data_IF_863186821488
#
_entry.id   IF_863186821488
#
_cell.length_a   1.000
_cell.length_b   1.000
_cell.length_c   1.000
_cell.angle_alpha   90.00
_cell.angle_beta   90.00
_cell.angle_gamma   90.00
#
_symmetry.space_group_name_H-M   'P 1'
#
loop_
_entity.id
_entity.type
_entity.pdbx_description
1 polymer ?
#
# COMPACT_ATOMS: atom_id res chain seq x y z
N UNK A 1 9.93 51.99 4.58
CA UNK A 1 8.98 52.21 5.15
C UNK A 1 7.41 50.83 5.07
N UNK A 2 7.55 51.09 3.74
CA UNK A 2 5.93 50.47 3.69
C UNK A 2 6.00 48.90 3.48
N UNK A 3 7.39 48.63 2.68
CA UNK A 3 7.86 46.77 2.91
C UNK A 3 7.70 46.33 4.24
N UNK A 4 8.29 46.72 5.38
CA UNK A 4 8.07 46.57 6.08
C UNK A 4 7.02 46.36 7.41
N UNK A 5 6.36 47.53 7.01
CA UNK A 5 4.89 47.93 7.36
C UNK A 5 4.24 46.49 7.42
N UNK A 6 4.00 46.31 5.96
CA UNK A 6 3.55 45.06 5.28
C UNK A 6 3.62 43.85 5.54
N UNK A 7 5.17 43.94 5.95
CA UNK A 7 5.67 41.82 6.34
C UNK A 7 5.05 42.21 7.67
N UNK A 8 5.27 43.21 8.54
CA UNK A 8 4.71 43.55 10.08
C UNK A 8 3.22 42.99 9.85
N UNK A 9 2.45 43.58 9.69
CA UNK A 9 1.07 43.16 9.13
C UNK A 9 0.35 41.82 8.56
N UNK A 10 1.71 41.27 7.58
CA UNK A 10 1.82 39.74 7.18
C UNK A 10 2.16 38.98 8.69
N UNK A 11 2.59 39.14 9.33
CA UNK A 11 3.45 38.74 10.36
C UNK A 11 2.18 38.00 11.78
N UNK A 12 1.36 39.27 11.87
CA UNK A 12 0.76 39.31 12.80
C UNK A 12 -0.30 38.56 12.26
N UNK A 13 -0.98 38.45 11.21
CA UNK A 13 -1.79 37.20 10.52
C UNK A 13 -1.14 35.82 10.30
N UNK A 14 -0.68 35.77 10.09
CA UNK A 14 0.10 34.65 9.77
C UNK A 14 0.84 33.89 11.58
N UNK A 15 0.64 34.44 12.31
CA UNK A 15 1.06 33.94 13.53
C UNK A 15 -0.66 32.97 14.06
N UNK A 16 -1.05 33.29 13.91
CA UNK A 16 -2.26 32.46 14.30
C UNK A 16 -2.50 30.93 13.70
N UNK A 17 -1.13 30.92 13.22
CA UNK A 17 -1.22 29.53 12.55
C UNK A 17 -0.01 28.69 13.86
N UNK A 18 0.51 29.99 14.50
CA UNK A 18 1.46 29.39 15.96
C UNK A 18 0.74 29.34 16.67
N UNK A 19 0.56 28.36 17.22
CA UNK A 19 -0.57 27.73 18.46
C UNK A 19 0.11 28.23 19.90
N UNK A 20 -0.16 28.51 20.16
CA UNK A 20 0.49 28.41 21.90
C UNK A 20 0.55 27.26 23.10
N UNK A 21 1.43 26.65 23.46
CA UNK A 21 1.42 25.45 23.85
C UNK A 21 0.22 25.02 24.74
N UNK A 22 -0.14 26.25 25.46
CA UNK A 22 -1.45 26.18 26.48
C UNK A 22 -2.67 25.79 25.28
N UNK A 23 -2.94 26.65 24.27
CA UNK A 23 -4.00 26.13 23.21
C UNK A 23 -3.26 24.45 22.95
N UNK A 24 -2.66 24.63 22.46
CA UNK A 24 -2.31 23.16 21.65
C UNK A 24 -2.70 21.71 22.82
N UNK A 25 -1.98 22.34 23.73
CA UNK A 25 -2.39 21.13 25.13
C UNK A 25 -3.85 21.03 25.38
N UNK A 26 -4.54 22.09 25.00
CA UNK A 26 -6.57 21.97 25.27
C UNK A 26 -7.08 21.30 24.00
N UNK A 27 -6.45 21.64 22.58
CA UNK A 27 -6.60 21.14 21.41
C UNK A 27 -6.71 19.53 21.58
N UNK A 28 -5.37 18.98 22.06
CA UNK A 28 -4.73 17.43 21.96
C UNK A 28 -6.09 16.63 22.79
N UNK A 29 -6.16 17.56 24.20
CA UNK A 29 -7.12 16.96 25.41
C UNK A 29 -8.58 17.06 24.57
N UNK A 30 -9.05 17.82 23.92
CA UNK A 30 -10.09 17.67 23.13
C UNK A 30 -10.19 15.96 22.34
N UNK A 31 -9.09 16.50 21.54
CA UNK A 31 -9.25 14.93 20.38
C UNK A 31 -9.18 14.25 20.82
N UNK A 32 -8.54 13.87 22.07
CA UNK A 32 -8.06 12.64 22.56
C UNK A 32 -9.34 12.55 23.64
N UNK A 33 -10.08 12.91 24.28
CA UNK A 33 -11.49 12.68 24.73
C UNK A 33 -12.42 12.29 23.63
N UNK A 34 -12.10 13.08 22.23
CA UNK A 34 -13.11 12.08 21.16
C UNK A 34 -12.91 10.91 20.76
N UNK A 35 -11.47 10.45 20.66
CA UNK A 35 -10.94 9.58 20.35
C UNK A 35 -11.33 8.31 21.44
N UNK A 36 -11.13 8.42 22.91
CA UNK A 36 -11.62 7.56 23.98
C UNK A 36 -12.45 7.39 23.65
N UNK A 37 -13.99 8.29 23.54
CA UNK A 37 -15.22 8.04 23.62
C UNK A 37 -15.83 7.40 22.48
N UNK A 38 -14.84 7.33 21.25
CA UNK A 38 -15.19 7.03 20.17
C UNK A 38 -14.75 5.25 20.53
N UNK A 39 -13.73 5.15 20.87
CA UNK A 39 -13.12 3.55 20.93
C UNK A 39 -13.84 2.84 22.27
N UNK A 40 -14.33 3.38 23.46
CA UNK A 40 -14.81 2.94 24.34
C UNK A 40 -16.48 2.58 23.54
N UNK A 41 -17.29 3.49 22.68
CA UNK A 41 -18.46 2.66 21.97
C UNK A 41 -18.28 1.66 21.12
N UNK A 42 -17.22 1.62 20.41
CA UNK A 42 -16.80 0.71 19.25
C UNK A 42 -17.98 -0.36 19.55
N UNK A 43 -18.36 -1.35 20.65
CA UNK A 43 -19.16 -2.25 20.60
C UNK A 43 -20.76 -1.86 20.34
N UNK A 44 -20.99 -0.83 20.33
CA UNK A 44 -22.08 -0.31 20.46
C UNK A 44 -22.73 0.28 18.95
N UNK A 45 -21.40 0.19 18.12
CA UNK A 45 -21.49 0.85 17.39
C UNK A 45 -22.06 0.45 16.26
N UNK A 46 -23.23 0.81 15.08
CA UNK A 46 -23.67 -0.12 14.08
C UNK A 46 -22.12 -0.33 12.56
N UNK A 47 -22.12 -0.65 11.80
CA UNK A 47 -21.25 -1.75 11.07
C UNK A 47 -21.19 -0.76 9.67
N UNK A 48 -22.48 -0.66 9.37
CA UNK A 48 -23.00 0.55 8.42
C UNK A 48 -24.47 1.18 8.49
N UNK A 49 -24.34 2.72 8.55
CA UNK A 49 -25.28 3.58 8.83
C UNK A 49 -25.33 4.29 7.86
N UNK A 50 -26.85 4.69 7.04
CA UNK A 50 -26.92 5.13 5.92
C UNK A 50 -27.58 7.12 6.60
N UNK A 51 -27.47 8.01 6.51
CA UNK A 51 -27.74 9.41 6.59
C UNK A 51 -27.33 10.12 5.52
N UNK A 52 -28.15 11.05 5.51
CA UNK A 52 -27.58 12.63 4.59
C UNK A 52 -26.87 13.07 5.09
N UNK A 53 -25.97 13.82 4.24
CA UNK A 53 -24.53 14.06 4.71
C UNK A 53 -24.85 16.06 4.52
N UNK A 54 -25.00 16.58 5.66
CA UNK A 54 -24.78 17.56 6.03
C UNK A 54 -23.95 18.64 5.21
N UNK A 55 -23.75 19.60 5.20
CA UNK A 55 -22.69 21.29 4.89
C UNK A 55 -21.38 20.70 5.11
N UNK A 56 -20.57 20.58 4.60
CA UNK A 56 -18.84 20.35 4.45
C UNK A 56 -18.09 21.25 4.02
N UNK A 57 -18.77 22.43 3.30
CA UNK A 57 -18.13 23.23 2.74
C UNK A 57 -17.12 23.97 3.49
N UNK A 58 -15.91 24.05 2.69
CA UNK A 58 -14.76 25.38 4.14
C UNK A 58 -15.65 26.58 3.24
N UNK A 59 -16.68 27.01 4.31
CA UNK A 59 -16.53 28.73 4.36
C UNK A 59 -15.76 29.92 4.43
N UNK A 60 -14.42 29.32 4.96
CA UNK A 60 -13.66 30.65 5.26
C UNK A 60 -13.55 31.12 6.71
N UNK A 61 -14.46 31.36 7.30
CA UNK A 61 -14.54 31.60 8.62
C UNK A 61 -14.27 30.69 9.83
N UNK A 62 -13.56 31.09 10.82
CA UNK A 62 -13.40 29.93 11.54
C UNK A 62 -14.31 29.43 12.82
N UNK A 63 -13.92 28.51 13.09
CA UNK A 63 -15.01 27.43 13.57
C UNK A 63 -14.38 27.06 14.59
N UNK A 64 -15.07 27.14 16.15
CA UNK A 64 -14.31 26.07 17.10
C UNK A 64 -13.81 24.64 17.25
N UNK A 65 -12.99 24.30 17.39
CA UNK A 65 -12.23 22.80 17.51
C UNK A 65 -13.92 21.62 18.01
N UNK A 66 -14.08 22.28 18.88
CA UNK A 66 -15.53 21.14 19.35
C UNK A 66 -16.70 20.91 18.64
N UNK A 67 -16.92 21.67 17.86
CA UNK A 67 -17.93 22.29 16.36
C UNK A 67 -17.86 21.38 15.45
N UNK A 68 -16.53 21.65 15.22
CA UNK A 68 -15.55 20.67 14.35
C UNK A 68 -16.03 19.21 14.67
N UNK A 69 -14.84 18.92 15.80
CA UNK A 69 -15.26 17.43 16.25
C UNK A 69 -16.86 16.81 16.38
N UNK A 70 -17.93 17.66 16.96
CA UNK A 70 -19.24 17.65 16.88
C UNK A 70 -19.66 16.84 15.24
N UNK A 71 -19.49 17.88 14.42
CA UNK A 71 -19.47 17.85 13.14
C UNK A 71 -18.76 16.66 12.19
N UNK A 72 -17.77 16.50 12.70
CA UNK A 72 -16.79 15.11 12.08
C UNK A 72 -17.65 13.77 12.74
N UNK A 73 -17.91 13.40 13.76
CA UNK A 73 -18.88 12.77 14.79
C UNK A 73 -19.77 12.05 13.67
N UNK A 74 -20.61 13.31 13.51
CA UNK A 74 -22.15 13.26 12.65
C UNK A 74 -22.16 12.69 11.43
N UNK A 75 -21.08 13.60 10.47
CA UNK A 75 -21.56 13.74 9.39
C UNK A 75 -19.97 12.60 8.96
N UNK A 76 -19.18 12.27 9.37
CA UNK A 76 -18.15 11.18 9.45
C UNK A 76 -17.60 9.88 9.74
N UNK A 77 -17.37 10.12 11.30
CA UNK A 77 -17.24 8.72 12.09
C UNK A 77 -18.50 7.83 12.13
N UNK A 78 -19.97 8.31 12.16
CA UNK A 78 -21.00 7.78 12.38
C UNK A 78 -21.87 7.61 11.13
N UNK A 79 -21.25 7.55 9.88
CA UNK A 79 -21.60 7.42 8.41
C UNK A 79 -21.02 6.56 7.88
N UNK A 80 -22.08 5.80 6.85
CA UNK A 80 -21.40 4.86 5.70
C UNK A 80 -20.63 3.23 6.64
N UNK A 81 -19.79 2.63 6.46
CA UNK A 81 -18.95 1.57 6.88
C UNK A 81 -18.33 2.24 8.30
N UNK A 82 -18.57 1.66 9.17
CA UNK A 82 -17.15 1.71 10.38
C UNK A 82 -16.46 0.34 10.69
N UNK A 83 -15.39 0.65 9.85
CA UNK A 83 -14.56 -0.36 9.23
C UNK A 83 -14.20 -0.86 11.11
N UNK A 84 -13.83 -0.21 11.67
CA UNK A 84 -13.35 -0.10 13.38
C UNK A 84 -14.64 -0.88 14.09
N UNK A 85 -15.96 -0.97 13.91
CA UNK A 85 -16.86 -1.82 14.47
C UNK A 85 -16.58 -3.41 14.34
N UNK A 86 -16.98 -4.26 15.43
CA UNK A 86 -16.97 -5.46 15.82
C UNK A 86 -17.99 -5.75 15.22
N UNK A 87 -19.37 -5.11 14.55
CA UNK A 87 -19.89 -5.84 13.81
C UNK A 87 -19.77 -5.43 12.40
N UNK A 88 -18.83 -5.01 11.68
CA UNK A 88 -18.66 -4.83 10.86
C UNK A 88 -17.88 -6.44 10.21
N UNK A 89 -18.64 -6.87 9.10
CA UNK A 89 -17.60 -8.39 8.71
C UNK A 89 -17.35 -8.13 6.87
N UNK A 90 -17.71 -6.97 6.40
CA UNK A 90 -17.76 -7.23 5.14
C UNK A 90 -16.41 -6.41 4.87
N UNK A 91 -16.23 -6.42 3.43
CA UNK A 91 -14.90 -5.48 2.46
C UNK A 91 -14.02 -5.94 3.02
N UNK A 92 -12.91 -6.14 3.71
CA UNK A 92 -11.53 -6.42 4.65
C UNK A 92 -10.87 -5.10 4.60
N UNK A 93 -11.70 -4.61 6.06
CA UNK A 93 -10.98 -3.32 6.74
C UNK A 93 -10.24 -4.00 7.97
N UNK A 94 -8.74 -3.21 8.01
CA UNK A 94 -7.91 -3.89 9.23
C UNK A 94 -8.94 -3.22 10.56
N UNK A 95 -9.48 -2.29 10.79
CA UNK A 95 -10.13 -1.83 11.82
C UNK A 95 -9.40 -0.85 13.19
N UNK A 96 -8.20 -0.69 12.52
CA UNK A 96 -7.83 0.84 12.66
C UNK A 96 -6.85 0.14 14.68
N UNK A 97 -5.65 -0.13 14.54
CA UNK A 97 -4.73 -0.16 15.67
C UNK A 97 -4.75 0.83 16.31
N UNK A 98 -5.44 1.35 17.63
CA UNK A 98 -5.24 2.56 18.18
C UNK A 98 -3.22 3.20 18.36
N UNK A 99 -2.29 2.23 18.65
CA UNK A 99 -0.82 2.69 18.28
C UNK A 99 -0.82 3.34 17.26
N UNK A 100 -0.92 2.37 15.94
CA UNK A 100 -0.75 3.24 15.25
C UNK A 100 -0.70 5.03 14.46
N UNK A 101 -2.41 4.79 15.24
CA UNK A 101 -2.73 6.64 15.14
C UNK A 101 -1.87 7.35 15.75
N UNK A 102 -1.91 6.71 17.37
CA UNK A 102 -0.37 7.36 17.71
C UNK A 102 1.20 7.64 17.11
N UNK A 103 1.83 6.50 16.28
CA UNK A 103 2.58 6.73 15.11
C UNK A 103 1.96 8.05 13.94
N UNK A 104 1.50 8.00 13.44
CA UNK A 104 0.78 9.19 12.63
C UNK A 104 0.66 10.43 13.51
N UNK A 105 0.09 10.49 14.65
CA UNK A 105 0.57 11.79 15.31
C UNK A 105 2.19 12.27 14.88
N UNK A 106 2.78 11.31 15.71
CA UNK A 106 4.48 11.58 15.82
C UNK A 106 4.53 12.02 14.32
N UNK A 107 4.59 10.94 13.29
CA UNK A 107 4.55 11.47 11.90
C UNK A 107 4.52 12.78 11.27
N UNK A 108 3.19 13.05 11.95
CA UNK A 108 2.71 14.16 11.35
C UNK A 108 3.26 15.66 12.02
N UNK A 109 3.37 15.46 13.52
CA UNK A 109 3.84 16.55 13.96
C UNK A 109 5.68 16.25 13.71
N UNK A 110 6.21 15.99 13.74
CA UNK A 110 7.63 16.08 12.75
C UNK A 110 7.91 16.00 11.99
N UNK A 111 7.05 16.14 10.37
CA UNK A 111 6.85 15.90 9.43
C UNK A 111 8.28 15.47 8.73
N UNK A 112 8.89 14.28 9.10
CA UNK A 112 10.07 13.81 8.11
C UNK A 112 9.75 14.34 6.75
N UNK A 113 10.58 14.30 6.34
CA UNK A 113 10.90 14.07 4.30
C UNK A 113 11.48 12.78 4.46
N UNK A 114 10.81 11.46 4.36
CA UNK A 114 10.53 9.88 4.50
C UNK A 114 11.08 8.74 3.76
N UNK A 115 11.04 9.48 2.60
CA UNK A 115 11.45 8.86 1.00
C UNK A 115 12.80 8.86 0.64
N UNK A 116 13.47 9.94 1.22
CA UNK A 116 14.68 10.52 0.66
C UNK A 116 15.78 10.14 2.05
N UNK A 117 16.30 9.21 1.82
CA UNK A 117 17.28 9.20 3.21
C UNK A 117 18.25 9.98 3.17
N UNK A 118 19.09 10.51 2.48
CA UNK A 118 19.80 11.86 2.79
C UNK A 118 19.34 12.98 3.68
N UNK A 119 17.74 13.29 3.38
CA UNK A 119 16.85 14.39 3.83
C UNK A 119 16.66 13.66 4.85
N UNK A 120 16.19 12.37 5.32
CA UNK A 120 15.71 11.45 6.69
C UNK A 120 16.02 10.57 7.27
N UNK A 121 17.65 10.11 7.25
CA UNK A 121 17.68 9.09 6.95
C UNK A 121 17.15 7.62 8.37
N UNK A 122 16.52 8.22 9.34
CA UNK A 122 16.34 7.88 10.93
C UNK A 122 14.86 7.04 10.10
N UNK A 123 13.65 7.80 9.15
CA UNK A 123 12.69 7.55 8.28
C UNK A 123 12.89 6.54 7.50
N UNK A 124 14.03 6.99 6.63
CA UNK A 124 13.96 5.44 5.26
C UNK A 124 14.74 4.83 6.32
N UNK A 125 15.52 5.03 7.11
CA UNK A 125 15.66 3.49 7.99
C UNK A 125 14.52 2.50 8.53
N UNK A 126 13.65 3.35 9.22
CA UNK A 126 12.64 2.54 9.60
C UNK A 126 11.71 1.59 8.33
N UNK A 127 11.23 3.05 7.52
CA UNK A 127 10.54 1.89 5.89
C UNK A 127 11.68 1.23 5.37
N UNK A 128 12.94 0.63 5.22
CA UNK A 128 13.36 -0.03 5.38
C UNK A 128 13.84 -1.17 6.03
N UNK A 129 13.79 -1.51 7.33
CA UNK A 129 13.50 -1.89 8.49
C UNK A 129 12.10 -2.65 8.49
N UNK A 130 10.90 -2.46 7.68
CA UNK A 130 9.81 -2.85 7.78
C UNK A 130 9.60 -3.30 6.58
N UNK A 131 10.20 -3.34 5.66
CA UNK A 131 10.43 -4.18 3.97
C UNK A 131 11.62 -5.13 4.36
N UNK A 132 12.58 -4.82 5.07
CA UNK A 132 13.33 -6.02 5.57
C UNK A 132 12.64 -7.20 6.33
N UNK A 133 11.72 -6.89 7.31
CA UNK A 133 11.09 -7.43 8.07
C UNK A 133 9.80 -8.43 7.29
N UNK A 134 8.86 -7.77 6.61
CA UNK A 134 8.32 -8.45 5.09
C UNK A 134 9.07 -9.34 4.30
N UNK A 135 10.52 -8.95 3.64
CA UNK A 135 11.10 -10.05 3.07
C UNK A 135 11.22 -11.46 4.19
N UNK A 136 11.68 -11.30 5.34
CA UNK A 136 11.99 -12.35 6.18
C UNK A 136 10.89 -13.28 6.72
N UNK A 137 9.32 -12.40 6.64
CA UNK A 137 8.10 -13.25 6.50
C UNK A 137 7.94 -13.77 5.24
N UNK A 138 8.10 -13.07 4.12
CA UNK A 138 7.58 -14.03 3.09
C UNK A 138 8.59 -14.70 2.54
N UNK A 139 10.02 -14.84 2.99
CA UNK A 139 11.11 -15.75 2.58
C UNK A 139 11.64 -15.26 1.06
N UNK A 140 11.70 -13.88 0.75
CA UNK A 140 12.51 -13.28 -0.27
C UNK A 140 13.88 -13.16 -0.08
N UNK A 141 14.52 -13.17 -0.95
CA UNK A 141 16.39 -13.04 -0.54
C UNK A 141 16.58 -11.45 -0.18
N UNK A 142 17.43 -11.70 0.23
CA UNK A 142 17.87 -10.30 1.12
C UNK A 142 18.46 -9.14 0.30
N UNK A 143 18.94 -9.50 -0.72
CA UNK A 143 19.20 -8.07 -1.91
C UNK A 143 17.52 -8.27 -2.62
N UNK A 144 16.69 -8.43 -2.32
CA UNK A 144 15.03 -7.85 -2.89
C UNK A 144 14.56 -6.67 -2.53
N UNK A 145 14.33 -5.81 -3.38
CA UNK A 145 14.20 -4.54 -3.02
C UNK A 145 12.45 -4.55 -2.28
N UNK A 146 11.86 -3.48 -1.89
CA UNK A 146 10.77 -3.11 -1.97
C UNK A 146 10.36 -1.70 -1.05
N UNK A 147 9.06 -0.97 -1.34
CA UNK A 147 8.84 -0.01 -0.71
C UNK A 147 7.42 0.26 -0.10
N UNK A 148 6.79 0.64 0.97
CA UNK A 148 5.77 1.39 1.22
C UNK A 148 4.95 2.04 0.32
N UNK A 149 3.53 1.69 0.10
CA UNK A 149 2.78 2.22 -1.10
C UNK A 149 1.81 2.93 -0.09
N UNK A 150 0.71 3.39 -0.57
CA UNK A 150 -0.92 3.81 0.01
C UNK A 150 -1.44 2.76 -0.33
N UNK A 151 -1.31 1.34 -0.49
CA UNK A 151 -2.43 0.10 -0.62
C UNK A 151 -2.23 -0.68 -1.58
N UNK A 152 -2.47 -1.52 -1.90
CA UNK A 152 -2.30 -2.77 -3.04
C UNK A 152 -2.01 -2.13 -4.82
N UNK A 153 -3.47 -1.57 -4.71
CA UNK A 153 -2.99 -0.39 -6.06
C UNK A 153 -2.07 0.19 -6.81
N UNK A 154 -1.76 0.70 -5.65
CA UNK A 154 -0.21 1.66 -5.87
C UNK A 154 1.13 0.32 -5.81
N UNK A 155 0.97 -0.88 -5.12
CA UNK A 155 1.88 -1.66 -4.69
C UNK A 155 1.95 -2.50 -6.15
N UNK A 156 0.34 -2.94 -6.78
CA UNK A 156 0.40 -3.81 -8.44
C UNK A 156 1.04 -2.57 -9.17
N UNK A 157 0.84 -1.33 -9.21
CA UNK A 157 1.38 -0.80 -10.40
C UNK A 157 3.18 -0.56 -10.92
N UNK A 158 3.42 -0.17 -9.03
CA UNK A 158 4.99 -0.27 -9.41
C UNK A 158 5.40 -1.87 -9.56
N UNK A 159 4.74 -2.89 -8.94
CA UNK A 159 5.34 -4.37 -9.30
C UNK A 159 5.26 -4.28 -11.05
N UNK A 160 3.97 -3.86 -11.62
CA UNK A 160 3.59 -3.85 -12.93
C UNK A 160 4.58 -3.19 -14.22
N UNK A 161 4.80 -2.28 -13.45
CA UNK A 161 6.50 -0.99 -14.27
C UNK A 161 7.75 -1.82 -14.39
N UNK A 162 8.00 -2.36 -13.59
CA UNK A 162 8.74 -3.66 -13.35
C UNK A 162 9.17 -4.33 -14.15
N UNK A 163 8.14 -5.10 -13.91
CA UNK A 163 7.83 -6.13 -14.78
C UNK A 163 7.87 -5.68 -16.33
N UNK A 164 7.10 -4.96 -16.55
CA UNK A 164 6.96 -4.18 -17.92
C UNK A 164 8.43 -4.19 -18.58
N UNK A 165 8.96 -3.15 -17.98
CA UNK A 165 10.22 -2.82 -18.64
C UNK A 165 11.44 -3.61 -18.74
N UNK A 166 11.34 -4.96 -17.70
CA UNK A 166 12.36 -5.95 -17.82
C UNK A 166 12.02 -6.57 -18.86
N UNK A 167 10.28 -6.87 -19.05
CA UNK A 167 10.58 -7.68 -20.34
C UNK A 167 9.86 -7.08 -21.50
N UNK A 168 10.71 -5.43 -21.43
CA UNK A 168 10.77 -4.86 -22.64
C UNK A 168 9.39 -4.39 -23.64
N UNK A 169 8.34 -4.41 -22.13
CA UNK A 169 6.93 -4.77 -23.31
C UNK A 169 6.40 -3.22 -23.37
N UNK A 170 6.82 -2.67 -25.21
CA UNK A 170 6.57 -1.06 -25.18
C UNK A 170 6.30 -0.92 -27.02
N UNK A 171 5.30 -0.27 -27.20
CA UNK A 171 5.45 0.28 -28.83
C UNK A 171 4.82 -0.97 -29.27
N UNK A 172 4.90 -1.55 -30.03
CA UNK A 172 4.39 -2.40 -31.41
C UNK A 172 4.12 -3.63 -30.84
N UNK A 173 5.28 -3.91 -29.18
CA UNK A 173 5.32 -5.56 -28.94
C UNK A 173 4.14 -5.54 -27.93
N UNK A 174 3.12 -4.43 -27.56
CA UNK A 174 2.30 -3.92 -26.43
C UNK A 174 1.24 -4.91 -27.13
N UNK A 175 0.53 -5.14 -27.89
CA UNK A 175 -0.82 -5.63 -28.74
C UNK A 175 -0.53 -7.08 -28.97
N UNK A 176 0.89 -7.40 -28.30
CA UNK A 176 1.64 -9.13 -28.53
C UNK A 176 1.84 -9.97 -27.20
N UNK A 177 2.03 -9.07 -26.40
CA UNK A 177 1.95 -9.10 -25.33
C UNK A 177 1.17 -9.89 -24.15
N UNK A 178 0.86 -10.83 -23.55
CA UNK A 178 0.00 -11.73 -22.93
C UNK A 178 0.42 -11.77 -21.54
N UNK A 179 -1.05 -11.32 -20.61
CA UNK A 179 -0.85 -11.15 -19.15
C UNK A 179 -1.81 -12.67 -19.04
N UNK A 180 -1.45 -13.11 -17.87
CA UNK A 180 -2.42 -14.42 -17.37
C UNK A 180 -2.70 -14.34 -16.69
N UNK A 181 -4.32 -14.69 -16.13
CA UNK A 181 -4.55 -14.17 -15.14
C UNK A 181 -5.72 -14.99 -14.49
N UNK A 182 -6.94 -14.85 -13.08
CA UNK A 182 -8.28 -15.53 -13.33
C UNK A 182 -8.95 -14.33 -13.19
N UNK A 183 -10.46 -15.12 -13.41
CA UNK A 183 -11.41 -14.01 -13.10
C UNK A 183 -11.36 -13.63 -11.16
N UNK A 184 -10.74 -14.19 -10.75
CA UNK A 184 -10.53 -13.79 -9.18
C UNK A 184 -9.58 -13.21 -9.08
N UNK A 185 -9.13 -12.31 -10.06
CA UNK A 185 -8.53 -11.37 -9.64
C UNK A 185 -9.07 -10.01 -9.29
N UNK A 186 -8.29 -8.89 -8.14
CA UNK A 186 -8.88 -8.02 -7.96
C UNK A 186 -8.69 -6.93 -9.12
N UNK A 187 -9.53 -6.23 -9.63
CA UNK A 187 -10.28 -4.94 -10.13
C UNK A 187 -8.51 -3.96 -10.47
N UNK A 188 -7.98 -3.95 -9.30
CA UNK A 188 -6.63 -3.16 -9.36
C UNK A 188 -5.79 -3.44 -10.49
N UNK A 189 -5.55 -4.96 -10.86
CA UNK A 189 -4.71 -5.28 -11.79
C UNK A 189 -4.98 -4.79 -13.30
N UNK A 190 -5.79 -4.75 -13.59
CA UNK A 190 -6.28 -4.06 -15.38
C UNK A 190 -6.66 -2.86 -14.85
N UNK A 191 -6.54 -2.07 -13.98
CA UNK A 191 -6.39 -0.94 -13.60
C UNK A 191 -4.91 -0.17 -13.89
N UNK A 192 -4.29 -1.02 -13.16
CA UNK A 192 -2.63 -0.84 -12.97
C UNK A 192 -2.19 -1.10 -14.31
N UNK A 193 -2.11 -2.18 -15.15
CA UNK A 193 -2.01 -2.25 -16.76
C UNK A 193 -2.80 -1.02 -17.44
N UNK A 194 -3.53 -0.73 -17.47
CA UNK A 194 -4.21 1.02 -18.23
C UNK A 194 -2.97 2.12 -18.04
N UNK A 195 -3.20 2.52 -16.55
CA UNK A 195 -2.60 3.18 -16.58
C UNK A 195 -0.80 3.18 -16.38
N UNK A 196 -0.19 1.88 -16.94
CA UNK A 196 1.13 2.06 -17.58
C UNK A 196 0.82 1.52 -18.81
N UNK A 197 0.20 2.04 -19.59
CA UNK A 197 -0.12 2.10 -21.22
C UNK A 197 -0.02 0.41 -21.64
N UNK A 198 -0.73 -0.13 -20.97
CA UNK A 198 -0.61 -1.50 -21.38
C UNK A 198 -2.43 -1.96 -21.63
N UNK A 199 -2.97 -1.33 -21.66
CA UNK A 199 -4.15 -1.78 -22.05
C UNK A 199 -4.86 -2.04 -23.17
N UNK A 200 -3.92 -2.51 -24.26
CA UNK A 200 -3.63 -3.23 -25.31
C UNK A 200 -3.10 -4.52 -25.73
N UNK A 201 -2.42 -5.36 -24.37
CA UNK A 201 -1.90 -6.29 -23.75
C UNK A 201 -3.44 -7.32 -23.66
N UNK A 202 -2.94 -8.08 -24.50
CA UNK A 202 -3.64 -9.56 -24.61
C UNK A 202 -4.06 -9.74 -22.55
N UNK A 203 -5.23 -10.18 -22.45
CA UNK A 203 -5.41 -10.64 -21.01
C UNK A 203 -6.00 -12.13 -21.31
N UNK A 204 -5.32 -12.86 -20.80
CA UNK A 204 -5.54 -14.57 -21.10
C UNK A 204 -5.72 -14.95 -19.32
N UNK A 205 -7.49 -15.30 -19.63
CA UNK A 205 -8.11 -15.52 -18.65
C UNK A 205 -8.01 -17.24 -18.80
N UNK A 206 -7.22 -17.62 -17.17
CA UNK A 206 -7.41 -19.25 -17.40
C UNK A 206 -8.47 -20.19 -16.61
N UNK A 207 -8.68 -20.94 -16.62
CA UNK A 207 -9.40 -21.93 -16.14
C UNK A 207 -9.17 -22.30 -14.40
N UNK A 208 -10.34 -22.29 -14.05
CA UNK A 208 -10.46 -22.33 -12.47
C UNK A 208 -10.87 -23.69 -12.06
N UNK A 209 -10.09 -24.49 -10.98
CA UNK A 209 -11.16 -25.63 -10.51
C UNK A 209 -12.19 -25.40 -9.60
N UNK A 210 -12.47 -26.42 -9.05
CA UNK A 210 -13.69 -26.45 -8.01
C UNK A 210 -13.65 -25.34 -6.69
N UNK A 211 -12.49 -25.21 -6.31
CA UNK A 211 -12.58 -24.72 -5.43
C UNK A 211 -11.31 -23.04 -5.66
N UNK A 212 -11.85 -23.02 -7.15
CA UNK A 212 -11.57 -21.04 -7.52
C UNK A 212 -10.58 -21.02 -7.58
N UNK A 213 -9.28 -22.17 -7.83
CA UNK A 213 -7.80 -21.86 -7.97
C UNK A 213 -7.54 -22.32 -9.57
N UNK A 214 -6.37 -21.11 -9.79
CA UNK A 214 -5.94 -21.48 -11.13
C UNK A 214 -5.56 -22.86 -11.24
N UNK A 215 -5.73 -23.05 -12.63
CA UNK A 215 -5.52 -24.67 -12.79
C UNK A 215 -4.09 -24.80 -13.78
N UNK A 216 -3.12 -24.78 -13.27
CA UNK A 216 -1.58 -24.57 -13.81
C UNK A 216 -1.02 -25.68 -14.79
N UNK A 217 -1.75 -26.29 -15.16
CA UNK A 217 -1.91 -27.40 -16.48
C UNK A 217 -2.33 -26.67 -17.66
N UNK A 218 -3.49 -25.95 -17.60
CA UNK A 218 -4.06 -25.30 -18.47
C UNK A 218 -3.57 -23.83 -18.92
N UNK A 219 -2.84 -23.10 -17.42
CA UNK A 219 -1.56 -22.16 -17.71
C UNK A 219 -0.85 -22.16 -18.29
N UNK A 220 0.32 -23.64 -18.28
CA UNK A 220 1.30 -24.14 -19.18
C UNK A 220 0.92 -24.38 -20.51
N UNK A 221 0.00 -24.58 -20.75
CA UNK A 221 -1.10 -25.10 -22.22
C UNK A 221 -1.31 -23.49 -23.02
N UNK A 222 -1.83 -22.80 -22.33
CA UNK A 222 -2.07 -21.48 -22.96
C UNK A 222 -0.87 -20.68 -23.07
N UNK A 223 0.19 -20.95 -22.35
CA UNK A 223 1.33 -20.09 -22.86
C UNK A 223 2.32 -21.12 -23.88
N UNK A 224 2.12 -21.63 -24.03
CA UNK A 224 2.44 -22.77 -25.04
C UNK A 224 1.95 -22.45 -26.55
N UNK A 225 0.53 -22.72 -26.00
CA UNK A 225 0.12 -22.19 -27.59
C UNK A 225 -0.12 -20.13 -27.81
N UNK A 226 0.07 -19.80 -27.16
CA UNK A 226 -0.06 -18.15 -27.27
C UNK A 226 1.46 -17.86 -27.81
N UNK A 227 2.76 -19.01 -27.61
CA UNK A 227 3.96 -18.52 -27.93
C UNK A 227 4.35 -19.24 -29.60
N UNK A 228 3.26 -20.50 -29.55
CA UNK A 228 3.04 -20.87 -31.09
C UNK A 228 2.52 -19.95 -31.97
N UNK A 229 1.82 -18.96 -31.51
CA UNK A 229 1.16 -18.07 -32.44
C UNK A 229 1.27 -17.17 -32.22
N UNK A 230 3.50 -17.07 -32.19
CA UNK A 230 3.99 -15.45 -32.35
C UNK A 230 3.88 -14.11 -31.44
N UNK A 231 2.91 -15.06 -30.65
CA UNK A 231 2.66 -13.51 -28.50
C UNK A 231 3.72 -13.71 -27.83
N UNK A 232 3.86 -12.89 -27.18
CA UNK A 232 4.90 -12.66 -26.19
C UNK A 232 3.98 -12.75 -25.07
N UNK A 233 4.07 -14.12 -24.32
CA UNK A 233 4.33 -14.05 -22.53
C UNK A 233 5.13 -13.20 -21.69
N UNK A 234 4.28 -12.61 -21.06
CA UNK A 234 5.32 -12.02 -20.13
C UNK A 234 5.04 -11.76 -18.72
N UNK A 235 3.96 -12.13 -18.33
CA UNK A 235 3.70 -11.82 -16.96
C UNK A 235 2.32 -12.63 -16.40
N UNK A 236 2.65 -13.37 -15.25
CA UNK A 236 1.24 -14.06 -14.85
C UNK A 236 1.09 -13.58 -13.38
N UNK A 237 0.05 -13.58 -13.06
CA UNK A 237 -0.74 -12.52 -12.15
C UNK A 237 -1.73 -14.12 -11.19
N UNK A 238 -1.62 -13.99 -9.70
CA UNK A 238 -1.95 -15.28 -8.88
C UNK A 238 -2.21 -14.25 -8.10
N UNK A 239 -3.42 -15.02 -6.70
CA UNK A 239 -4.05 -14.36 -5.53
C UNK A 239 -3.81 -15.18 -4.64
N UNK A 240 -2.76 -14.80 -3.99
CA UNK A 240 -2.93 -14.99 -2.20
C UNK A 240 -3.86 -14.47 -1.24
N UNK A 241 -5.05 -14.99 -1.06
CA UNK A 241 -6.11 -14.55 -1.05
C UNK A 241 -6.94 -14.06 -1.54
N UNK A 242 -7.84 -14.79 -2.35
CA UNK A 242 -8.78 -13.68 -3.20
C UNK A 242 -9.68 -12.40 -2.47
N UNK A 243 -10.18 -11.63 -3.17
CA UNK A 243 -11.22 -10.65 -2.34
C UNK A 243 -12.05 -11.02 -1.91
N UNK A 244 -13.03 -11.68 -3.01
CA UNK A 244 -14.09 -12.59 -2.88
C UNK A 244 -14.54 -14.09 -2.25
N UNK A 245 -13.26 -14.57 -2.59
CA UNK A 245 -13.95 -16.31 -1.39
C UNK A 245 -12.53 -16.54 -0.87
N UNK A 246 -11.47 -15.66 -0.75
CA UNK A 246 -10.57 -15.76 0.18
C UNK A 246 -9.12 -16.90 -0.33
N UNK A 247 -9.55 -17.65 -1.22
CA UNK A 247 -8.88 -18.97 -2.16
C UNK A 247 -7.35 -18.07 -2.36
N UNK A 248 -6.43 -19.04 -2.08
CA UNK A 248 -5.08 -19.32 -2.59
C UNK A 248 -4.93 -20.02 -3.86
N UNK A 249 -4.40 -19.17 -4.73
CA UNK A 249 -4.12 -20.23 -5.92
C UNK A 249 -2.65 -21.02 -5.49
N UNK A 250 -2.45 -22.29 -6.49
CA UNK A 250 -1.44 -23.22 -5.96
C UNK A 250 -0.15 -22.94 -6.44
N UNK A 251 0.48 -21.85 -5.18
CA UNK A 251 1.83 -20.94 -5.99
C UNK A 251 3.09 -21.34 -6.16
N UNK A 252 3.27 -22.58 -5.34
CA UNK A 252 4.45 -23.32 -6.39
C UNK A 252 4.42 -24.00 -7.53
N UNK A 253 3.37 -24.78 -7.95
CA UNK A 253 3.05 -25.55 -8.83
C UNK A 253 2.78 -24.09 -10.48
N UNK A 254 2.32 -22.90 -10.18
CA UNK A 254 2.40 -21.68 -10.73
C UNK A 254 4.58 -21.29 -11.41
N UNK A 255 4.56 -20.94 -9.99
CA UNK A 255 6.07 -20.58 -10.13
C UNK A 255 6.89 -21.71 -10.87
N UNK A 256 6.48 -23.05 -10.93
CA UNK A 256 7.15 -24.01 -12.04
C UNK A 256 7.13 -23.57 -13.51
N UNK A 257 5.68 -23.47 -13.76
CA UNK A 257 5.35 -22.88 -14.68
C UNK A 257 6.05 -21.48 -15.22
N UNK A 258 5.70 -20.59 -14.31
CA UNK A 258 6.41 -19.22 -14.80
C UNK A 258 7.93 -19.31 -14.81
N UNK A 259 8.67 -20.31 -14.45
CA UNK A 259 10.09 -20.38 -14.51
C UNK A 259 10.62 -20.92 -15.58
N UNK A 260 9.77 -21.95 -16.55
CA UNK A 260 9.47 -22.91 -17.59
C UNK A 260 9.49 -21.98 -18.75
N UNK A 261 8.85 -21.27 -18.46
CA UNK A 261 8.45 -19.76 -19.49
C UNK A 261 9.19 -18.69 -19.58
N UNK A 262 10.01 -18.17 -18.73
CA UNK A 262 10.80 -17.17 -17.94
C UNK A 262 9.47 -16.02 -18.39
N UNK A 263 8.29 -15.85 -17.39
CA UNK A 263 7.24 -15.17 -17.45
C UNK A 263 7.89 -14.61 -16.13
N UNK A 264 7.47 -13.09 -16.27
CA UNK A 264 7.47 -12.65 -14.51
C UNK A 264 6.20 -12.79 -13.72
N UNK A 265 6.49 -13.26 -12.45
CA UNK A 265 5.48 -14.21 -11.68
C UNK A 265 5.16 -13.37 -10.76
N UNK A 266 3.92 -12.77 -10.52
CA UNK A 266 3.56 -11.21 -9.55
C UNK A 266 2.43 -12.46 -8.89
N UNK A 267 2.72 -12.22 -7.54
CA UNK A 267 1.74 -12.49 -5.97
C UNK A 267 0.97 -11.52 -5.95
N UNK A 268 -0.55 -11.25 -6.01
CA UNK A 268 -1.52 -10.48 -5.18
C UNK A 268 -1.77 -11.18 -3.78
N UNK A 269 -1.00 -10.58 -2.91
CA UNK A 269 -1.20 -11.05 -1.31
C UNK A 269 -1.62 -10.24 -0.59
N UNK A 270 -2.61 -9.20 -1.16
CA UNK A 270 -3.14 -7.92 -0.86
C UNK A 270 -3.84 -7.90 0.34
N UNK A 271 -5.10 -8.84 0.60
CA UNK A 271 -5.97 -9.69 1.36
C UNK A 271 -5.22 -10.90 2.61
N UNK A 272 -4.91 -11.45 1.98
CA UNK A 272 -4.70 -13.07 2.65
C UNK A 272 -3.01 -12.92 3.23
N UNK A 273 -2.10 -12.24 2.43
CA UNK A 273 -0.72 -12.37 3.25
C UNK A 273 -0.50 -12.42 4.28
N UNK A 274 -0.97 -11.83 5.09
CA UNK A 274 -0.77 -11.75 6.72
C UNK A 274 -0.98 -13.65 7.32
N UNK A 275 -1.95 -13.77 6.97
CA UNK A 275 -2.50 -15.33 7.04
C UNK A 275 -0.95 -16.15 7.72
N UNK A 276 0.29 -16.09 6.46
CA UNK A 276 1.40 -16.65 6.19
C UNK A 276 2.18 -16.63 8.12
N UNK A 277 1.59 -15.68 8.56
CA UNK A 277 1.94 -15.72 10.23
C UNK A 277 1.09 -16.46 10.84
N UNK A 278 0.24 -17.06 11.03
CA UNK A 278 -0.75 -17.92 11.31
C UNK A 278 -0.60 -19.96 11.33
N UNK A 279 -1.37 -19.89 11.70
CA UNK A 279 -1.13 -21.67 11.28
C UNK A 279 -1.48 -22.37 9.73
N UNK A 280 -1.97 -21.39 9.25
CA UNK A 280 -2.43 -21.49 8.01
C UNK A 280 -1.23 -21.05 6.76
N UNK A 281 0.05 -20.99 7.04
CA UNK A 281 1.35 -20.58 6.50
C UNK A 281 1.63 -21.54 5.40
N UNK A 282 0.97 -23.12 5.35
CA UNK A 282 1.23 -24.10 4.22
C UNK A 282 0.63 -23.27 3.04
N UNK A 283 -0.51 -23.01 3.37
CA UNK A 283 -1.27 -22.17 1.86
C UNK A 283 -0.49 -21.59 1.01
N UNK A 284 0.57 -21.02 1.32
CA UNK A 284 1.45 -19.97 1.06
C UNK A 284 2.51 -20.56 0.72
N UNK A 285 2.74 -21.81 0.50
CA UNK A 285 3.90 -22.06 -0.13
C UNK A 285 4.56 -21.96 -1.68
N UNK A 286 5.71 -21.10 -2.00
CA UNK A 286 5.75 -21.04 -3.28
C UNK A 286 5.69 -19.52 -3.43
N UNK A 287 5.16 -18.92 -2.54
CA UNK A 287 5.02 -17.30 -2.37
C UNK A 287 6.30 -17.05 -2.45
N UNK A 288 7.23 -17.47 -1.69
CA UNK A 288 8.68 -16.88 -2.11
C UNK A 288 9.27 -16.66 -3.45
N UNK A 289 8.67 -17.71 -4.22
CA UNK A 289 9.24 -17.29 -5.60
C UNK A 289 8.77 -17.00 -6.47
N UNK A 290 8.06 -15.54 -6.16
CA UNK A 290 7.24 -14.78 -7.06
C UNK A 290 8.18 -13.59 -7.00
N UNK A 291 8.36 -13.16 -8.42
CA UNK A 291 9.25 -12.11 -8.94
C UNK A 291 9.24 -10.68 -7.68
N UNK A 292 7.53 -10.27 -7.63
CA UNK A 292 7.31 -9.08 -7.14
C UNK A 292 5.92 -9.77 -6.16
N UNK A 293 5.92 -9.64 -4.80
CA UNK A 293 4.68 -9.34 -4.22
C UNK A 293 4.45 -8.43 -3.49
N UNK A 294 2.92 -8.22 -3.49
CA UNK A 294 2.23 -6.86 -3.11
C UNK A 294 1.60 -7.26 -1.42
N UNK A 295 1.73 -6.34 -0.31
CA UNK A 295 1.07 -6.77 0.69
C UNK A 295 0.45 -5.57 1.21
N UNK A 296 -1.19 -5.41 1.86
CA UNK A 296 -1.55 -4.57 2.56
C UNK A 296 -1.80 -4.84 4.46
N UNK A 297 -0.51 -4.20 4.77
CA UNK A 297 -0.39 -4.05 6.32
C UNK A 297 -1.82 -3.52 6.89
N UNK A 298 -2.60 -2.44 5.98
CA UNK A 298 -3.94 -1.75 6.59
C UNK A 298 -5.19 -2.61 6.10
N UNK A 299 -5.04 -3.98 5.45
CA UNK A 299 -5.78 -5.38 6.05
C UNK A 299 -5.29 -6.00 7.15
N UNK A 300 -4.22 -7.04 6.71
CA UNK A 300 -4.03 -8.41 7.54
C UNK A 300 -3.39 -7.73 8.82
N UNK A 301 -2.83 -6.82 9.09
CA UNK A 301 -2.11 -6.11 10.19
C UNK A 301 -3.58 -5.28 11.23
N UNK A 302 -3.97 -5.27 10.58
CA UNK A 302 -4.92 -4.47 11.35
C UNK A 302 -5.29 -2.97 11.42
N UNK A 303 -3.94 -2.65 10.67
CA UNK A 303 -3.73 -0.74 10.88
C UNK A 303 -4.63 0.35 9.88
N UNK A 304 -4.58 1.23 10.42
CA UNK A 304 -5.45 2.17 9.78
C UNK A 304 -5.50 2.17 7.64
N UNK A 305 -6.06 2.43 7.50
CA UNK A 305 -5.84 2.56 5.78
C UNK A 305 -4.65 3.47 5.40
N UNK A 306 -4.30 2.99 3.89
CA UNK A 306 -3.67 4.14 3.73
C UNK A 306 -1.67 3.60 3.83
N UNK A 307 -1.55 1.93 3.90
CA UNK A 307 -0.54 1.68 4.16
C UNK A 307 -0.40 -0.03 2.93
N UNK A 308 0.45 0.07 1.96
CA UNK A 308 0.41 -1.48 1.31
C UNK A 308 2.03 -1.35 1.18
N UNK A 309 2.12 -2.52 0.42
CA UNK A 309 4.21 -2.99 0.54
C UNK A 309 4.03 -3.94 -0.54
N UNK A 310 5.05 -3.40 -1.42
CA UNK A 310 5.24 -4.01 -2.81
C UNK A 310 6.90 -4.87 -2.14
N UNK A 311 7.17 -5.67 -2.64
CA UNK A 311 8.49 -6.70 -2.76
C UNK A 311 8.93 -7.22 -4.05
N UNK A 312 10.25 -6.69 -4.44
CA UNK A 312 10.24 -6.95 -5.73
C UNK A 312 11.55 -7.83 -6.05
N UNK A 313 12.08 -8.85 -6.25
CA UNK A 313 13.30 -9.98 -6.20
C UNK A 313 14.01 -9.19 -7.15
N UNK A 314 14.50 -8.23 -8.04
CA UNK A 314 15.13 -7.75 -8.91
C UNK A 314 15.06 -6.54 -9.01
N UNK A 315 15.67 -5.75 -8.20
CA UNK A 315 16.44 -4.37 -8.09
C UNK A 315 16.70 -3.91 -9.21
N UNK A 316 17.42 -4.16 -10.34
CA UNK A 316 18.01 -3.45 -11.26
C UNK A 316 16.59 -3.09 -11.83
N UNK A 317 16.00 -4.06 -12.14
CA UNK A 317 14.64 -3.85 -13.13
C UNK A 317 13.63 -2.54 -12.66
N UNK A 318 13.57 -2.44 -10.63
CA UNK A 318 12.96 -1.64 -10.21
C UNK A 318 13.54 -0.45 -9.95
N UNK A 319 15.21 -0.20 -10.05
CA UNK A 319 15.42 0.97 -10.27
C UNK A 319 15.49 1.53 -11.70
N UNK A 320 16.06 0.85 -12.66
CA UNK A 320 15.46 1.26 -14.16
C UNK A 320 14.25 1.60 -14.60
N UNK A 321 12.71 1.50 -13.52
CA UNK A 321 11.96 1.53 -13.80
C UNK A 321 11.39 2.68 -13.02
N UNK A 322 11.80 2.95 -12.07
CA UNK A 322 11.31 4.09 -11.55
C UNK A 322 12.45 5.02 -10.72
N UNK A 323 13.83 4.95 -10.68
CA UNK A 323 15.05 6.14 -10.27
C UNK A 323 14.97 6.89 -11.23
N UNK A 324 14.82 8.31 -10.72
CA UNK A 324 15.53 9.51 -11.75
C UNK A 324 16.07 9.95 -11.18
N UNK A 325 16.95 10.58 -11.77
CA UNK A 325 18.04 12.02 -11.06
C UNK A 325 17.64 13.49 -11.40
N UNK A 326 17.28 13.78 -10.23
CA UNK A 326 17.03 15.51 -10.95
C UNK A 326 18.15 16.46 -9.81
N UNK A 327 18.39 17.17 -11.05
CA UNK A 327 19.20 18.63 -10.50
C UNK A 327 19.55 19.15 -9.41
N UNK A 328 18.42 19.20 -8.56
CA UNK A 328 17.98 19.85 -7.66
C UNK A 328 18.85 19.18 -6.34
N UNK A 329 18.89 17.63 -6.64
CA UNK A 329 18.86 16.85 -5.44
C UNK A 329 19.87 15.78 -5.37
N UNK A 330 21.20 17.02 -5.70
CA UNK A 330 22.55 16.44 -5.85
C UNK A 330 23.31 16.01 -4.58
N UNK A 331 22.77 16.93 -3.60
CA UNK A 331 23.89 16.50 -2.12
C UNK A 331 23.14 14.80 -1.57
N UNK A 332 22.12 14.11 -2.51
CA UNK A 332 21.81 12.33 -2.48
C UNK A 332 22.89 11.92 -3.56
N UNK A 333 23.68 12.30 -4.19
CA UNK A 333 24.28 11.47 -5.10
C UNK A 333 25.59 10.79 -4.88
N UNK A 334 25.71 10.54 -3.39
CA UNK A 334 26.68 9.57 -2.76
C UNK A 334 26.42 8.80 -1.99
N UNK A 335 24.97 8.26 -2.53
CA UNK A 335 24.47 7.65 -1.49
C UNK A 335 24.02 6.27 -2.35
N UNK A 336 24.01 5.58 -1.45
CA UNK A 336 23.54 4.04 -2.19
C UNK A 336 22.07 4.05 -2.04
N UNK A 337 21.60 4.12 -3.86
CA UNK A 337 20.53 4.35 -4.43
C UNK A 337 19.23 3.48 -3.57
N UNK A 338 19.63 2.09 -2.90
CA UNK A 338 18.34 1.64 -2.72
C UNK A 338 17.86 1.72 -0.89
N UNK A 339 18.73 3.03 -0.72
CA UNK A 339 18.56 3.28 0.70
C UNK A 339 17.32 4.40 0.85
N UNK A 340 17.17 4.97 -0.23
CA UNK A 340 15.92 6.20 -0.44
C UNK A 340 15.00 5.68 -1.07
N UNK A 341 13.64 5.07 -0.60
CA UNK A 341 12.75 4.83 -1.28
C UNK A 341 11.58 5.46 -2.36
N UNK A 342 12.43 6.52 -2.13
CA UNK A 342 11.81 7.52 -3.68
C UNK A 342 12.37 7.05 -5.04
N UNK A 343 13.67 6.29 -5.09
CA UNK A 343 13.87 5.71 -5.96
C UNK A 343 13.49 4.49 -6.24
N UNK A 344 12.56 3.52 -5.55
CA UNK A 344 11.79 2.67 -5.86
C UNK A 344 10.48 2.53 -5.97
N UNK A 345 9.55 3.58 -6.10
CA UNK A 345 8.10 4.04 -6.19
C UNK A 345 8.05 5.27 -6.75
N UNK A 346 6.96 5.37 -7.15
CA UNK A 346 6.53 6.92 -8.36
C UNK A 346 5.96 8.00 -7.27
N UNK A 347 6.06 7.68 -6.23
CA UNK A 347 6.36 8.49 -4.84
C UNK A 347 7.21 9.36 -4.57
N UNK A 348 7.43 10.80 -5.01
CA UNK A 348 9.08 11.50 -4.25
C UNK A 348 8.19 11.85 -2.64
N UNK A 349 7.65 12.62 -2.66
CA UNK A 349 7.24 12.93 -1.30
C UNK A 349 6.00 12.01 -0.69
N UNK A 350 6.11 11.58 0.44
CA UNK A 350 5.29 10.74 0.78
C UNK A 350 5.01 10.88 2.10
N UNK A 351 3.80 9.95 2.58
CA UNK A 351 3.53 10.17 4.34
C UNK A 351 4.85 9.11 4.94
N UNK A 352 5.03 9.18 5.94
CA UNK A 352 6.01 8.64 6.98
C UNK A 352 5.24 7.30 7.34
N UNK A 353 4.93 6.25 6.47
CA UNK A 353 4.05 5.37 6.00
C UNK A 353 4.86 4.00 7.40
N UNK A 354 5.84 4.54 7.29
CA UNK A 354 7.12 3.34 8.40
C UNK A 354 6.51 3.24 9.00
N UNK A 355 6.86 4.54 9.97
CA UNK A 355 6.28 4.36 11.28
C UNK A 355 4.94 3.88 11.91
N UNK A 356 3.90 4.08 11.17
CA UNK A 356 2.22 3.52 11.35
C UNK A 356 2.50 1.92 11.73
N UNK A 357 3.53 0.97 10.51
CA UNK A 357 4.09 0.11 10.89
C UNK A 357 4.56 -0.46 11.76
N UNK A 358 6.13 0.43 11.96
CA UNK A 358 7.22 0.10 12.97
C UNK A 358 7.32 0.31 14.09
N UNK A 359 6.15 1.55 14.24
CA UNK A 359 5.79 1.37 16.12
C UNK A 359 4.39 0.29 16.87
N UNK A 360 3.38 -0.06 15.96
CA UNK A 360 2.59 -1.34 16.37
C UNK A 360 3.67 -2.55 16.93
N UNK A 361 4.17 -3.16 15.73
CA UNK A 361 5.43 -4.22 15.97
C UNK A 361 5.92 -3.83 16.80
N UNK A 362 6.82 -2.91 17.24
CA UNK A 362 7.62 -2.82 18.19
C UNK A 362 7.21 -2.80 19.74
N UNK A 363 5.66 -2.30 19.41
CA UNK A 363 5.28 -1.85 21.00
C UNK A 363 4.48 -3.33 20.98
N UNK A 364 3.69 -3.91 20.68
CA UNK A 364 3.43 -5.34 20.90
C UNK A 364 3.83 -6.61 20.65
N UNK A 365 4.97 -6.55 19.73
CA UNK A 365 4.64 -7.93 19.04
C UNK A 365 4.45 -8.21 17.77
N UNK A 366 4.56 -9.72 17.37
CA UNK A 366 4.25 -10.28 16.44
C UNK A 366 2.90 -10.80 16.57
N UNK A 367 2.55 -11.45 18.14
CA UNK A 367 1.95 -12.51 18.83
C UNK A 367 0.96 -11.98 18.67
N UNK A 368 0.38 -10.53 18.81
CA UNK A 368 -0.75 -10.09 18.62
C UNK A 368 -2.02 -10.39 17.17
N UNK A 369 -0.87 -10.61 16.36
CA UNK A 369 -1.23 -10.24 14.86
C UNK A 369 -1.17 -11.98 14.18
N UNK A 370 -1.00 -12.94 15.10
CA UNK A 370 -1.09 -14.56 14.67
C UNK A 370 -2.46 -15.02 15.01
#
# INVERSE_FOLDING_TARGET
>A
ETLIRRLNDLRTTSRELDIPEVERTAMMDQVAAFANTFINGLDNVKGFRTKEIGDLSIQGDKVPLQELLTRYRTEVAETGINAASPKHLGYIPGGGVFTAALADLLAAETNPFASVHFASPGAATIENEVIAWLRSVFGFPDDAVGCLSSGGSISTLIAFTAARDKHKVKNERIPKSVVYLSEQVHHSTQKALRIIGLEDAILRYIPLDAEHRIIPAELDRAIGQDRSEGLHPFLVVTSAGTTDTGTVDPLDAIADVAVKHGLWYHVDAAYGGFFILTSKKDLFKGIERADSLIIDPHKGLFLPYGVGAVLIKDSTATLHSHYYTANYMQDGHNEELLNSPANLSPELTKHFRGLRVWLPLQLHGIAPFQ
#
